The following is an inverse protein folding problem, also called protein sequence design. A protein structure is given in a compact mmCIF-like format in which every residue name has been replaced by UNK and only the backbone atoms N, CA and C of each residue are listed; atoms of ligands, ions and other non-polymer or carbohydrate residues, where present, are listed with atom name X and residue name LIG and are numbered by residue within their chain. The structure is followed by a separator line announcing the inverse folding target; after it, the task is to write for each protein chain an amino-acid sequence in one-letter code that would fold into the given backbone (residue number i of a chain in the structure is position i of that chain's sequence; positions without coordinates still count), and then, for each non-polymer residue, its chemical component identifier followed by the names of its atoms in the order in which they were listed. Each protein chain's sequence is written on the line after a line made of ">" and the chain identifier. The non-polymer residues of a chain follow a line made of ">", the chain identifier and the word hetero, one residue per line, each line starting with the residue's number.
data_IF_500774262015
#
_entry.id   IF_500774262015
#
_cell.length_a   1.000
_cell.length_b   1.000
_cell.length_c   1.000
_cell.angle_alpha   90.00
_cell.angle_beta   90.00
_cell.angle_gamma   90.00
#
_symmetry.space_group_name_H-M   'P 1'
#
loop_
_entity.id
_entity.type
_entity.pdbx_description
1 polymer ?
#
# COMPACT_ATOMS: atom_id res chain seq x y z
N UNK A 1 1.03 -2.87 -8.32
CA UNK A 1 -0.16 -3.24 -8.91
C UNK A 1 -0.53 -4.66 -8.67
N UNK A 2 -0.63 -5.25 -10.00
CA UNK A 2 -0.75 -7.05 -9.92
C UNK A 2 0.02 -7.68 -8.82
N UNK A 3 1.00 -7.57 -8.83
CA UNK A 3 2.03 -8.92 -8.29
C UNK A 3 2.55 -8.18 -7.14
N UNK A 4 2.05 -6.93 -6.59
CA UNK A 4 2.38 -6.49 -4.86
C UNK A 4 1.10 -6.08 -3.87
N UNK A 5 -0.01 -5.21 -4.79
CA UNK A 5 -1.35 -5.47 -4.02
C UNK A 5 -2.34 -6.21 -3.97
N UNK A 6 -2.72 -6.73 -5.31
CA UNK A 6 -3.62 -7.89 -5.67
C UNK A 6 -3.39 -8.67 -4.57
N UNK A 7 -1.86 -9.29 -4.34
CA UNK A 7 -2.12 -10.56 -3.61
C UNK A 7 -2.52 -10.15 -2.02
N UNK A 8 -2.07 -9.00 -1.58
CA UNK A 8 -3.14 -8.90 -0.12
C UNK A 8 -4.54 -9.01 -0.29
N UNK A 9 -5.29 -8.50 -0.85
CA UNK A 9 -6.84 -8.77 -1.25
C UNK A 9 -6.81 -9.85 -1.78
N UNK A 10 -5.97 -11.32 -2.24
CA UNK A 10 -6.11 -12.24 -2.45
C UNK A 10 -6.46 -13.18 -1.40
N UNK A 11 -4.81 -12.91 -0.24
CA UNK A 11 -4.91 -13.71 0.36
C UNK A 11 -5.59 -13.63 1.58
N UNK A 12 -5.92 -11.44 1.74
CA UNK A 12 -6.46 -11.44 3.19
C UNK A 12 -7.72 -10.96 3.11
N UNK A 13 -8.26 -10.40 2.09
CA UNK A 13 -9.52 -10.13 2.15
C UNK A 13 -10.73 -11.10 1.98
N UNK A 14 -11.57 -10.47 2.51
CA UNK A 14 -12.97 -11.40 2.64
C UNK A 14 -13.26 -11.43 1.12
N UNK A 15 -14.68 -12.50 1.13
CA UNK A 15 -14.83 -13.07 -0.08
C UNK A 15 -15.67 -12.03 -0.97
N UNK A 16 -16.50 -10.98 0.54
CA UNK A 16 -16.99 -9.62 -0.27
C UNK A 16 -16.22 -8.82 -0.87
N UNK A 17 -14.89 -8.25 -0.23
CA UNK A 17 -13.76 -7.29 -1.02
C UNK A 17 -13.11 -8.09 -2.07
N UNK A 18 -12.75 -9.27 -1.82
CA UNK A 18 -12.32 -10.32 -3.36
C UNK A 18 -13.58 -10.32 -4.37
N UNK A 19 -14.41 -10.06 -4.42
CA UNK A 19 -15.52 -10.18 -5.46
C UNK A 19 -15.19 -8.71 -6.19
N UNK A 20 -15.74 -7.46 -4.78
CA UNK A 20 -15.70 -6.38 -5.32
C UNK A 20 -14.06 -5.83 -5.94
N UNK A 21 -13.26 -6.47 -5.96
CA UNK A 21 -12.03 -5.65 -5.96
C UNK A 21 -11.33 -6.45 -7.08
N UNK A 22 -11.38 -7.36 -6.99
CA UNK A 22 -10.07 -8.03 -7.59
C UNK A 22 -10.81 -8.25 -9.57
N UNK A 23 -12.00 -8.25 -10.13
CA UNK A 23 -12.10 -8.32 -10.96
C UNK A 23 -11.76 -6.99 -11.98
N UNK A 24 -11.94 -5.69 -10.96
CA UNK A 24 -11.62 -4.65 -11.85
C UNK A 24 -9.94 -3.91 -11.32
N UNK A 25 -9.44 -4.58 -10.62
CA UNK A 25 -8.01 -4.76 -10.78
C UNK A 25 -7.29 -5.41 -11.77
N UNK A 26 -7.77 -6.61 -12.23
CA UNK A 26 -7.60 -7.71 -13.43
C UNK A 26 -7.92 -7.21 -14.54
N UNK A 27 -8.99 -5.83 -14.71
CA UNK A 27 -9.50 -5.52 -15.59
C UNK A 27 -8.01 -4.33 -15.72
N UNK A 28 -7.97 -3.75 -15.41
CA UNK A 28 -7.25 -2.16 -14.98
C UNK A 28 -8.24 -1.05 -14.90
N UNK A 29 -9.44 -1.19 -14.29
CA UNK A 29 -10.00 -0.16 -14.07
C UNK A 29 -9.83 0.57 -13.30
N UNK A 30 -9.35 -0.35 -12.06
CA UNK A 30 -8.66 0.47 -10.80
C UNK A 30 -7.41 0.24 -10.86
N UNK A 31 -6.86 1.53 -10.17
CA UNK A 31 -5.21 1.05 -9.90
C UNK A 31 -5.14 1.17 -8.60
N UNK A 32 -4.34 -0.05 -8.15
CA UNK A 32 -4.04 0.58 -6.42
C UNK A 32 -2.69 0.89 -6.18
N UNK A 33 -2.52 1.18 -4.74
CA UNK A 33 -1.59 1.39 -4.13
C UNK A 33 -1.46 0.60 -2.57
N UNK A 34 0.03 0.63 -2.27
CA UNK A 34 -0.06 0.27 -1.23
C UNK A 34 0.85 1.46 0.22
N UNK A 35 0.32 1.85 1.17
CA UNK A 35 0.72 2.89 1.69
C UNK A 35 1.48 2.48 2.86
N UNK A 36 2.73 1.92 2.96
CA UNK A 36 3.49 1.22 4.42
C UNK A 36 4.35 2.64 4.96
N UNK A 37 4.76 3.29 3.61
CA UNK A 37 6.43 4.42 4.55
C UNK A 37 5.84 5.47 5.07
N UNK A 38 6.28 5.83 5.58
CA UNK A 38 6.38 7.18 6.74
C UNK A 38 7.39 7.95 6.96
N UNK A 39 7.66 9.12 6.52
CA UNK A 39 8.50 10.34 7.47
C UNK A 39 9.93 9.75 8.15
N UNK A 40 8.71 9.14 9.41
CA UNK A 40 9.54 8.71 10.25
C UNK A 40 9.99 6.97 10.31
N UNK A 41 9.45 6.16 9.41
CA UNK A 41 8.67 4.95 9.49
C UNK A 41 9.17 4.31 8.11
N UNK A 42 10.64 3.68 7.43
CA UNK A 42 11.34 2.71 6.40
C UNK A 42 10.86 1.55 6.27
N UNK A 43 12.36 0.98 6.89
CA UNK A 43 13.05 -0.21 6.54
C UNK A 43 12.25 -0.48 7.90
N UNK A 44 11.73 0.10 9.37
CA UNK A 44 11.33 -0.04 9.87
C UNK A 44 9.84 -0.16 10.09
N UNK A 45 9.11 -0.53 10.06
CA UNK A 45 7.31 -0.92 9.45
C UNK A 45 6.55 -0.98 11.24
N UNK A 46 7.56 -1.55 12.05
CA UNK A 46 7.17 -1.02 13.35
C UNK A 46 6.54 0.38 13.89
N UNK A 47 7.61 1.03 13.48
CA UNK A 47 7.95 2.23 13.62
C UNK A 47 6.72 3.50 13.02
N UNK A 48 5.85 2.57 12.40
CA UNK A 48 4.35 3.60 11.43
C UNK A 48 3.59 3.88 12.62
N UNK A 49 3.67 5.27 12.59
CA UNK A 49 2.38 5.92 12.99
C UNK A 49 1.12 6.85 12.87
N UNK A 50 0.46 6.16 11.38
CA UNK A 50 -0.72 6.35 11.02
C UNK A 50 -1.34 5.77 11.95
N UNK A 51 -2.72 6.16 12.43
CA UNK A 51 -3.85 5.61 13.59
C UNK A 51 -4.92 4.78 12.96
N UNK A 52 -5.98 3.85 13.30
CA UNK A 52 -6.78 3.89 12.89
C UNK A 52 -7.50 2.95 13.88
N UNK A 53 -8.34 4.29 14.52
CA UNK A 53 -9.11 3.94 15.62
C UNK A 53 -10.61 3.32 15.10
N UNK A 54 -11.00 2.53 16.45
CA UNK A 54 -12.41 1.64 15.46
C UNK A 54 -13.41 2.74 16.23
N UNK A 55 -14.32 3.25 15.67
CA UNK A 55 -15.33 3.98 16.66
C UNK A 55 -16.78 3.63 15.66
N UNK A 56 -17.35 2.56 16.42
CA UNK A 56 -18.68 2.27 16.07
C UNK A 56 -18.36 0.87 15.04
N UNK A 57 -19.41 1.26 14.20
CA UNK A 57 -18.93 0.19 12.78
C UNK A 57 -17.72 0.22 11.66
N UNK A 58 -17.34 1.63 12.29
CA UNK A 58 -15.95 2.16 11.02
C UNK A 58 -14.86 2.51 11.77
N UNK A 59 -13.71 2.82 10.75
CA UNK A 59 -12.24 2.97 11.21
C UNK A 59 -11.87 4.36 10.68
N UNK A 60 -11.79 5.37 11.91
CA UNK A 60 -11.03 6.42 11.72
C UNK A 60 -9.32 6.39 11.27
N UNK A 61 -9.34 6.93 10.28
CA UNK A 61 -7.62 6.89 9.63
C UNK A 61 -6.96 8.04 9.96
N UNK A 62 -6.12 8.35 10.54
CA UNK A 62 -5.13 9.94 10.61
C UNK A 62 -4.01 9.42 10.37
N UNK A 63 -3.44 10.16 9.96
CA UNK A 63 -1.72 10.26 9.48
C UNK A 63 -1.26 10.68 7.99
N UNK A 64 -0.12 10.53 7.96
CA UNK A 64 0.77 10.49 6.27
C UNK A 64 1.07 9.59 6.14
N UNK A 65 1.29 9.59 4.97
CA UNK A 65 2.37 8.10 3.83
C UNK A 65 3.42 9.37 2.86
N UNK A 66 4.45 8.54 2.89
CA UNK A 66 5.54 9.16 1.74
C UNK A 66 5.55 8.10 0.93
N UNK A 67 6.31 8.46 -0.92
CA UNK A 67 7.00 7.88 -1.17
C UNK A 67 6.41 6.38 -1.81
N UNK A 68 5.15 7.08 -1.69
CA UNK A 68 3.79 5.48 -2.29
C UNK A 68 3.96 6.15 -3.76
N UNK A 69 4.14 4.57 -4.28
CA UNK A 69 4.00 4.16 -5.77
C UNK A 69 2.58 4.19 -6.06
N UNK A 70 2.41 4.31 -7.13
CA UNK A 70 1.12 5.13 -7.99
C UNK A 70 -0.48 5.64 -7.17
N UNK A 71 0.58 6.58 -5.44
CA UNK A 71 -0.43 6.49 -4.67
C UNK A 71 -1.31 8.39 -5.07
N UNK A 72 -0.76 9.24 -6.28
CA UNK A 72 -1.63 10.19 -7.09
C UNK A 72 -2.57 9.55 -8.01
N UNK A 73 -2.23 8.18 -8.47
CA UNK A 73 -2.96 7.42 -9.44
C UNK A 73 -4.32 6.24 -8.58
N UNK A 74 -3.53 6.10 -7.53
CA UNK A 74 -4.95 4.88 -7.01
C UNK A 74 -6.06 5.16 -7.00
N UNK A 75 -6.74 4.43 -6.84
CA UNK A 75 -7.99 4.67 -6.49
C UNK A 75 -8.76 3.50 -5.81
N UNK A 76 -7.86 2.82 -4.87
CA UNK A 76 -8.09 1.92 -3.67
C UNK A 76 -6.56 1.93 -3.40
N UNK A 77 -6.17 2.29 -2.19
CA UNK A 77 -5.01 2.26 -1.32
C UNK A 77 -4.90 1.06 0.07
N UNK A 78 -4.35 -0.07 -0.19
CA UNK A 78 -3.92 -0.89 1.38
C UNK A 78 -2.89 0.40 2.27
N UNK A 79 -4.12 1.16 3.21
CA UNK A 79 -3.33 1.41 4.26
C UNK A 79 -2.90 1.54 5.71
N UNK A 80 -1.15 0.99 5.92
CA UNK A 80 -0.77 0.46 6.82
C UNK A 80 -1.27 1.48 8.05
N UNK A 81 -1.37 1.23 9.00
CA UNK A 81 -1.97 1.62 9.80
C UNK A 81 -2.25 1.01 11.76
N UNK A 82 -2.03 1.99 12.66
CA UNK A 82 -1.83 1.62 13.87
C UNK A 82 -3.61 1.55 14.61
N UNK A 83 -3.93 -0.23 14.23
CA UNK A 83 -5.53 0.13 15.39
C UNK A 83 -5.08 -0.25 16.55
N UNK A 84 -4.18 -0.59 17.30
CA UNK A 84 -3.61 -0.31 18.69
C UNK A 84 -1.99 -0.01 18.61
N UNK A 85 -1.97 1.65 18.69
CA UNK A 85 -0.54 1.45 18.86
C UNK A 85 0.34 1.38 20.37
N UNK A 86 -0.71 0.45 21.23
CA UNK A 86 0.26 0.47 22.35
C UNK A 86 0.60 -1.07 22.32
N UNK A 87 0.62 -1.82 21.20
CA UNK A 87 0.84 -3.62 21.20
C UNK A 87 2.07 -3.49 19.91
N UNK A 88 2.71 -2.72 19.96
CA UNK A 88 3.86 -2.72 18.76
C UNK A 88 3.65 -3.03 17.65
N UNK A 89 4.20 -3.90 16.94
CA UNK A 89 4.26 -4.85 15.87
C UNK A 89 2.57 -5.28 15.63
N UNK A 90 1.87 -5.76 16.66
CA UNK A 90 0.79 -7.18 16.85
C UNK A 90 -0.35 -5.54 16.66
N UNK A 91 -0.20 -4.48 17.03
CA UNK A 91 -1.19 -3.31 17.16
C UNK A 91 -1.22 -2.73 15.19
N UNK A 92 -0.71 -3.15 13.96
CA UNK A 92 -0.77 -2.99 12.70
C UNK A 92 -1.41 -3.96 11.81
N UNK A 93 -2.15 -3.01 11.34
CA UNK A 93 -3.91 -3.55 10.41
C UNK A 93 -3.32 -2.94 9.31
N UNK A 94 -4.39 -3.87 7.88
CA UNK A 94 -4.06 -3.00 7.02
C UNK A 94 -5.55 -2.89 6.39
N UNK A 95 -5.82 -1.62 5.82
CA UNK A 95 -7.02 -1.41 5.53
C UNK A 95 -7.62 -0.36 4.34
N UNK A 96 -8.43 -0.92 3.74
CA UNK A 96 -8.96 -0.54 2.00
C UNK A 96 -9.57 0.97 2.28
N UNK A 97 -8.46 1.74 1.85
CA UNK A 97 -9.59 3.25 1.52
C UNK A 97 -9.68 3.49 -0.11
N UNK A 98 -10.34 3.69 -0.74
CA UNK A 98 -10.92 3.99 -1.75
C UNK A 98 -10.78 6.15 -1.56
N UNK A 99 -10.31 6.15 -3.19
CA UNK A 99 -9.27 7.49 -2.91
C UNK A 99 -10.49 8.74 -3.01
N UNK A 100 -11.84 8.73 -3.36
CA UNK A 100 -13.02 9.34 -3.19
C UNK A 100 -13.23 9.67 -1.76
N UNK A 101 -12.46 8.53 -0.83
CA UNK A 101 -13.44 8.68 0.57
C UNK A 101 -12.71 10.39 1.18
N UNK A 102 -13.82 11.10 1.75
CA UNK A 102 -13.88 12.15 2.79
C UNK A 102 -12.77 12.21 3.69
N UNK A 103 -11.70 13.36 3.68
CA UNK A 103 -10.93 13.20 4.38
C UNK A 103 -8.97 12.81 3.68
N UNK A 104 -9.51 11.74 2.67
CA UNK A 104 -8.21 11.22 2.08
C UNK A 104 -7.33 12.08 0.77
N UNK A 105 -6.38 12.79 1.00
CA UNK A 105 -6.03 13.80 0.10
C UNK A 105 -4.49 13.00 -0.74
N UNK A 106 -4.63 13.00 -1.96
CA UNK A 106 -3.48 12.50 -2.83
C UNK A 106 -2.51 13.19 -3.21
N UNK A 107 -1.73 14.06 -2.05
CA UNK A 107 -0.71 14.59 -2.13
C UNK A 107 0.28 15.05 -3.70
N UNK A 108 1.03 15.64 -3.73
CA UNK A 108 1.66 16.17 -4.96
C UNK A 108 2.75 15.03 -5.14
N UNK A 109 2.41 14.97 -6.66
CA UNK A 109 3.92 13.98 -7.24
C UNK A 109 5.03 14.17 -7.20
N UNK A 110 5.66 13.71 -6.24
CA UNK A 110 7.45 13.91 -6.13
C UNK A 110 8.02 13.83 -7.55
N UNK A 111 8.93 14.73 -7.57
CA UNK A 111 10.30 14.44 -8.69
C UNK A 111 10.96 13.58 -8.33
N UNK A 112 11.46 12.96 -9.34
CA UNK A 112 12.12 12.01 -9.32
C UNK A 112 13.14 11.98 -10.69
N UNK A 113 14.42 11.40 -10.00
CA UNK A 113 15.74 11.28 -11.21
C UNK A 113 15.05 10.60 -12.62
N UNK A 114 14.72 9.52 -12.06
CA UNK A 114 14.40 8.24 -13.42
C UNK A 114 12.77 8.36 -12.54
N UNK A 115 12.46 6.62 -14.04
CA UNK A 115 11.11 6.45 -14.01
C UNK A 115 9.52 7.21 -14.09
N UNK A 116 9.93 8.42 -14.68
CA UNK A 116 8.94 9.54 -14.27
C UNK A 116 7.04 9.01 -15.30
N UNK A 117 7.21 8.20 -15.57
CA UNK A 117 5.93 7.53 -16.15
C UNK A 117 5.37 6.87 -15.19
N UNK A 118 5.75 6.37 -13.89
CA UNK A 118 5.14 6.10 -12.81
C UNK A 118 5.17 7.17 -11.78
N UNK A 119 3.69 7.50 -11.06
CA UNK A 119 3.96 8.40 -9.95
C UNK A 119 4.68 7.72 -8.87
N UNK A 120 4.63 8.80 -7.61
CA UNK A 120 5.07 8.47 -6.55
C UNK A 120 4.69 10.15 -5.88
N UNK A 121 4.28 9.79 -4.47
CA UNK A 121 3.50 10.92 -3.81
C UNK A 121 3.46 10.23 -2.34
N UNK A 122 2.95 11.61 -1.79
CA UNK A 122 2.53 11.47 -0.57
C UNK A 122 1.01 11.34 -0.16
N UNK A 123 0.68 11.11 0.84
CA UNK A 123 -0.74 10.51 0.99
C UNK A 123 -0.98 11.60 2.72
N UNK A 124 -2.04 11.82 2.73
CA UNK A 124 -2.32 12.35 3.61
C UNK A 124 -4.04 12.06 4.03
N UNK A 125 -3.99 11.32 5.87
CA UNK A 125 -5.21 11.18 6.09
C UNK A 125 -5.81 11.96 7.66
N UNK A 126 -6.92 12.64 7.13
CA UNK A 126 -7.63 13.72 8.42
C UNK A 126 -8.90 12.98 8.38
N UNK A 127 -9.13 12.32 9.64
CA UNK A 127 -10.33 11.88 10.09
C UNK A 127 -11.06 11.25 9.34
N UNK A 128 -9.96 9.92 7.95
CA UNK A 128 -10.96 9.37 6.97
C UNK A 128 -11.48 8.17 7.41
N UNK A 129 -12.90 7.80 7.10
CA UNK A 129 -13.88 7.35 8.04
C UNK A 129 -13.78 6.18 6.60
N UNK A 130 -13.58 4.40 7.31
CA UNK A 130 -14.11 3.51 6.40
C UNK A 130 -14.97 2.28 7.20
N UNK A 131 -15.26 1.71 6.47
CA UNK A 131 -16.61 0.92 7.52
C UNK A 131 -15.25 -0.51 7.47
N UNK A 132 -15.82 -0.81 8.85
CA UNK A 132 -14.90 -2.45 9.49
C UNK A 132 -14.16 -3.08 8.46
N UNK A 133 -15.03 -3.94 7.58
CA UNK A 133 -15.58 -4.53 6.53
C UNK A 133 -14.22 -4.46 5.52
N UNK A 134 -13.58 -2.93 5.83
CA UNK A 134 -12.71 -2.77 4.83
C UNK A 134 -11.24 -3.21 5.55
N UNK A 135 -10.95 -3.91 6.75
CA UNK A 135 -10.03 -4.20 7.24
C UNK A 135 -9.78 -5.55 6.40
N UNK A 136 -7.65 -5.75 6.09
CA UNK A 136 -7.96 -7.00 5.15
C UNK A 136 -7.20 -8.06 6.58
N UNK A 137 -8.23 -9.27 6.45
CA UNK A 137 -7.87 -10.12 7.42
C UNK A 137 -8.61 -9.86 8.78
N UNK A 138 -7.57 -10.13 9.95
CA UNK A 138 -7.90 -9.82 11.43
C UNK A 138 -6.64 -8.51 11.45
N UNK A 139 -7.70 -8.04 12.74
CA UNK A 139 -7.16 -6.53 13.43
C UNK A 139 -5.27 -6.89 14.07
N UNK A 140 -4.53 -6.04 14.01
CA UNK A 140 -3.43 -6.69 14.47
C UNK A 140 -2.69 -7.13 13.88
N UNK A 141 -3.10 -7.86 12.90
CA UNK A 141 -2.13 -8.64 12.06
C UNK A 141 -1.67 -8.46 10.99
N UNK A 142 -1.80 -7.38 10.37
CA UNK A 142 -1.08 -6.19 9.48
C UNK A 142 0.49 -6.83 9.33
N UNK A 143 1.12 -6.48 10.45
CA UNK A 143 2.78 -6.71 10.27
C UNK A 143 2.81 -7.88 10.05
N UNK A 144 2.39 -9.39 10.46
CA UNK A 144 2.37 -10.72 9.64
C UNK A 144 1.92 -10.21 8.13
N UNK A 145 1.28 -10.16 8.04
CA UNK A 145 0.70 -10.30 6.32
C UNK A 145 1.82 -9.44 5.47
N UNK A 146 2.36 -8.21 5.90
CA UNK A 146 3.54 -7.40 5.13
C UNK A 146 4.94 -9.02 5.52
N UNK A 147 4.98 -9.28 6.11
CA UNK A 147 6.01 -10.24 6.61
C UNK A 147 6.24 -11.54 5.62
N UNK A 148 4.83 -11.68 5.45
CA UNK A 148 4.73 -12.53 4.29
C UNK A 148 4.65 -12.48 2.96
N UNK A 149 4.42 -11.15 2.16
CA UNK A 149 4.25 -10.71 1.34
C UNK A 149 5.30 -10.14 0.99
N UNK A 150 6.41 -9.57 1.71
CA UNK A 150 7.51 -8.48 1.30
C UNK A 150 8.52 -9.24 0.72
N UNK A 151 8.64 -10.79 0.61
CA UNK A 151 9.72 -11.45 -0.15
C UNK A 151 9.29 -11.32 -1.19
N UNK A 152 8.28 -12.02 -1.55
CA UNK A 152 7.74 -12.42 -3.13
C UNK A 152 7.98 -10.90 -3.53
N UNK A 153 7.81 -9.29 -3.13
CA UNK A 153 7.42 -8.15 -3.45
C UNK A 153 9.28 -7.75 -3.64
N UNK A 154 10.29 -8.40 -2.83
CA UNK A 154 11.78 -7.97 -3.03
C UNK A 154 12.44 -8.64 -4.05
N UNK A 155 11.85 -10.24 -4.20
CA UNK A 155 12.34 -11.31 -5.35
C UNK A 155 11.65 -10.18 -6.68
N UNK A 156 10.74 -9.64 -6.88
CA UNK A 156 10.03 -8.70 -8.06
C UNK A 156 11.02 -8.36 -8.42
N UNK A 157 11.46 -6.96 -7.39
CA UNK A 157 12.32 -6.20 -7.28
C UNK A 157 13.42 -6.63 -8.25
N UNK A 158 14.43 -7.38 -7.53
CA UNK A 158 15.80 -8.06 -7.56
C UNK A 158 15.53 -8.49 -8.96
N UNK A 159 14.55 -9.40 -9.64
CA UNK A 159 14.79 -9.96 -10.93
C UNK A 159 14.61 -8.74 -11.87
N UNK A 160 13.42 -7.75 -11.49
CA UNK A 160 13.20 -6.57 -13.18
C UNK A 160 15.18 -5.77 -12.63
N UNK A 161 15.74 -5.30 -11.17
CA UNK A 161 16.52 -5.05 -11.33
C UNK A 161 18.04 -5.80 -12.12
N UNK A 162 17.55 -7.08 -12.03
CA UNK A 162 18.84 -8.29 -12.84
C UNK A 162 19.05 -8.08 -14.45
N UNK A 163 17.42 -8.19 -14.53
CA UNK A 163 16.89 -7.63 -16.03
C UNK A 163 17.31 -6.69 -17.02
N UNK A 164 17.44 -5.67 -16.39
CA UNK A 164 17.51 -4.34 -16.61
C UNK A 164 19.38 -4.14 -16.90
N UNK A 165 19.83 -4.65 -15.54
CA UNK A 165 21.69 -4.86 -16.31
C UNK A 165 22.01 -5.55 -16.91
N UNK A 166 21.67 -6.95 -17.15
CA UNK A 166 22.03 -7.56 -18.29
C UNK A 166 21.25 -6.78 -19.53
N UNK A 167 20.52 -6.17 -19.52
CA UNK A 167 19.89 -5.49 -21.06
C UNK A 167 20.89 -4.25 -20.89
N UNK A 168 21.33 -3.48 -20.51
CA UNK A 168 22.07 -2.22 -20.51
C UNK A 168 23.54 -2.94 -20.59
N UNK A 169 23.83 -4.12 -20.24
CA UNK A 169 25.57 -4.74 -20.72
C UNK A 169 24.89 -5.18 -22.18
N UNK A 170 24.13 -5.66 -22.63
CA UNK A 170 23.85 -6.26 -24.09
C UNK A 170 23.78 -4.82 -24.90
N UNK A 171 23.11 -3.99 -24.83
CA UNK A 171 23.06 -2.93 -25.72
C UNK A 171 24.24 -2.12 -25.16
N UNK A 172 25.17 -1.65 -24.61
CA UNK A 172 26.64 -1.40 -24.45
C UNK A 172 27.57 -2.38 -25.46
N UNK A 173 27.52 -3.56 -25.40
CA UNK A 173 28.43 -4.46 -26.03
C UNK A 173 28.36 -4.31 -27.38
N UNK A 174 26.57 -4.16 -28.19
CA UNK A 174 26.43 -3.87 -29.23
C UNK A 174 26.75 -3.22 -29.56
N UNK A 175 27.01 -1.93 -29.46
CA UNK A 175 27.53 -0.46 -29.78
C UNK A 175 28.83 -0.47 -29.79
#
# INVERSE_FOLDING_TARGET
>A
HSDIVAPYILHYGSEALKHKYLPQLISGERVTAIAMTEPGAGSDLQGVKTTAVLDGDEYVINGSKTFITNGFLADLVIVVAKTDPKAGAKGTSLLLVEADTPGFDQGKRLEKVGMKAQDTSELFFQDVRVPKENLLGQAGMGFAYLMQELPQERLTVAIGALASAEAALQWTLDY
#
